data_IF_232431651446
#
_entry.id   IF_232431651446
#
_cell.length_a   1.000
_cell.length_b   1.000
_cell.length_c   1.000
_cell.angle_alpha   90.00
_cell.angle_beta   90.00
_cell.angle_gamma   90.00
#
_symmetry.space_group_name_H-M   'P 1'
#
loop_
_entity.id
_entity.type
_entity.pdbx_description
1 polymer ?
#
# COMPACT_ATOMS: atom_id res chain seq x y z
N UNK A 1 -2.12 20.85 -13.72
CA UNK A 1 -1.74 19.34 -12.89
C UNK A 1 -3.06 18.66 -12.11
N UNK A 2 -4.48 19.08 -12.44
CA UNK A 2 -5.37 18.52 -12.58
C UNK A 2 -5.89 17.54 -12.59
N UNK A 3 -5.83 17.18 -13.91
CA UNK A 3 -6.62 15.93 -14.76
C UNK A 3 -5.64 14.77 -14.13
N UNK A 4 -4.52 14.22 -13.70
CA UNK A 4 -4.14 13.44 -13.17
C UNK A 4 -4.87 12.64 -12.05
N UNK A 5 -4.94 13.10 -11.13
CA UNK A 5 -5.54 12.93 -10.08
C UNK A 5 -7.56 12.39 -10.67
N UNK A 6 -7.98 12.72 -11.40
CA UNK A 6 -9.23 12.79 -11.95
C UNK A 6 -8.82 11.28 -12.45
N UNK A 7 -8.20 10.57 -13.32
CA UNK A 7 -7.98 9.34 -13.57
C UNK A 7 -7.52 8.23 -13.06
N UNK A 8 -6.78 8.38 -11.95
CA UNK A 8 -5.88 7.96 -11.01
C UNK A 8 -7.59 6.78 -9.89
N UNK A 9 -7.74 7.80 -9.66
CA UNK A 9 -9.49 7.18 -9.12
C UNK A 9 -9.92 6.67 -9.84
N UNK A 10 -10.24 6.65 -10.84
CA UNK A 10 -11.62 6.03 -11.88
C UNK A 10 -10.81 4.46 -12.34
N UNK A 11 -9.42 4.24 -12.12
CA UNK A 11 -9.11 2.81 -12.86
C UNK A 11 -9.52 1.77 -11.40
N UNK A 12 -9.75 2.62 -10.22
CA UNK A 12 -9.72 1.32 -9.23
C UNK A 12 -10.97 0.99 -9.09
N UNK A 13 -11.99 1.92 -9.26
CA UNK A 13 -13.78 2.00 -9.65
C UNK A 13 -13.90 1.17 -10.69
N UNK A 14 -13.14 1.11 -12.07
CA UNK A 14 -13.22 0.52 -12.51
C UNK A 14 -12.94 -1.40 -12.63
N UNK A 15 -11.75 -1.81 -11.60
CA UNK A 15 -11.83 -3.13 -11.49
C UNK A 15 -12.40 -3.84 -10.72
N UNK A 16 -13.34 -3.25 -9.42
CA UNK A 16 -13.90 -3.77 -8.31
C UNK A 16 -15.03 -3.26 -7.81
N UNK A 17 -15.18 -2.24 -8.67
CA UNK A 17 -16.49 -1.72 -8.33
C UNK A 17 -16.06 -0.52 -6.75
N UNK A 18 -17.39 0.22 -6.29
CA UNK A 18 -17.41 0.66 -5.11
C UNK A 18 -17.07 -0.32 -4.22
N UNK A 19 -17.65 -1.45 -4.08
CA UNK A 19 -18.04 -2.49 -2.72
C UNK A 19 -16.21 -3.11 -2.71
N UNK A 20 -15.82 -3.04 -3.74
CA UNK A 20 -14.52 -3.34 -3.79
C UNK A 20 -13.09 -2.67 -2.97
N UNK A 21 -14.21 -0.94 -3.12
CA UNK A 21 -13.19 -0.04 -2.73
C UNK A 21 -13.82 0.10 -1.16
N UNK A 22 -14.93 -0.13 -0.97
CA UNK A 22 -15.33 -0.25 0.77
C UNK A 22 -14.80 -1.66 1.01
N UNK A 23 -14.42 -2.36 0.73
CA UNK A 23 -13.62 -3.53 1.79
C UNK A 23 -12.64 -3.42 1.52
N UNK A 24 -11.52 -2.55 1.23
CA UNK A 24 -10.92 -2.32 0.88
C UNK A 24 -10.09 -1.37 1.79
N UNK A 25 -10.92 -0.28 2.04
CA UNK A 25 -10.96 0.73 3.52
C UNK A 25 -11.80 0.50 4.62
N UNK A 26 -12.09 -0.97 4.70
CA UNK A 26 -12.35 -1.87 5.78
C UNK A 26 -10.98 -2.91 6.33
N UNK A 27 -10.31 -2.92 5.40
CA UNK A 27 -9.18 -3.59 5.78
C UNK A 27 -8.34 -3.41 6.24
N UNK A 28 -7.29 -4.29 7.36
CA UNK A 28 -6.87 -4.11 8.10
C UNK A 28 -5.29 -5.11 7.71
N UNK A 29 -4.48 -4.18 7.11
CA UNK A 29 -2.95 -5.57 6.92
C UNK A 29 -2.25 -5.36 8.00
N UNK A 30 -1.70 -6.36 7.85
CA UNK A 30 -0.65 -6.97 8.63
C UNK A 30 0.73 -7.43 7.66
N UNK A 31 1.59 -6.39 8.05
CA UNK A 31 3.41 -6.49 6.87
C UNK A 31 4.38 -7.24 8.32
N UNK A 32 5.11 -8.18 8.22
CA UNK A 32 6.20 -8.87 8.41
C UNK A 32 7.41 -9.05 8.27
N UNK A 33 8.07 -8.44 8.65
CA UNK A 33 9.45 -7.95 8.24
C UNK A 33 9.11 -6.81 7.54
N UNK A 34 9.89 -5.35 7.86
CA UNK A 34 10.03 -3.81 6.30
C UNK A 34 10.84 -4.08 5.64
N UNK A 35 10.98 -5.25 5.16
CA UNK A 35 12.31 -5.16 3.83
C UNK A 35 11.84 -4.33 2.53
N UNK A 36 12.68 -4.53 1.44
CA UNK A 36 12.11 -3.88 0.26
C UNK A 36 10.50 -4.31 -0.47
N UNK A 37 10.81 -5.94 -0.52
CA UNK A 37 9.42 -6.40 -1.09
C UNK A 37 8.25 -5.98 0.06
N UNK A 38 8.45 -5.85 1.59
CA UNK A 38 6.81 -5.82 2.01
C UNK A 38 6.88 -4.31 2.09
N UNK A 39 7.42 -3.58 1.79
CA UNK A 39 7.29 -1.94 1.70
C UNK A 39 7.03 -1.41 0.38
N UNK A 40 7.43 -2.37 -0.62
CA UNK A 40 6.93 -1.76 -2.16
C UNK A 40 5.36 -2.64 -2.46
N UNK A 41 4.91 -4.18 -1.35
CA UNK A 41 3.78 -4.33 -1.64
C UNK A 41 2.79 -3.30 -0.82
N UNK A 42 3.43 -3.08 0.64
CA UNK A 42 2.81 -1.78 1.19
C UNK A 42 2.71 -0.70 0.88
N UNK A 43 3.13 -0.17 -0.24
CA UNK A 43 3.09 0.94 -1.32
C UNK A 43 2.10 0.80 -1.94
N UNK A 44 2.00 -0.41 -3.06
CA UNK A 44 0.76 -0.32 -3.81
C UNK A 44 -0.36 -0.69 -2.82
N UNK A 45 -0.58 -0.91 -1.54
CA UNK A 45 -1.98 -0.86 -0.73
C UNK A 45 -2.23 0.19 -0.35
N UNK A 46 -0.99 1.20 -0.28
CA UNK A 46 -1.60 2.38 0.98
C UNK A 46 -2.07 3.55 -0.25
N UNK A 47 -1.50 3.68 -1.29
CA UNK A 47 -1.58 4.24 -2.49
C UNK A 47 -3.36 4.37 -3.10
N UNK A 48 -3.73 2.76 -2.45
CA UNK A 48 -5.08 2.86 -3.31
C UNK A 48 -6.35 3.07 -2.48
N UNK A 49 -6.24 3.44 -0.89
CA UNK A 49 -5.62 2.99 -0.20
C UNK A 49 -6.59 1.74 0.84
N UNK A 50 -5.59 1.09 1.77
CA UNK A 50 -6.42 0.29 2.64
C UNK A 50 -6.83 1.14 3.88
N UNK A 51 -7.52 0.66 4.37
CA UNK A 51 -8.44 1.54 5.30
C UNK A 51 -6.80 1.07 7.28
N UNK A 52 -6.23 0.37 6.82
CA UNK A 52 -5.21 0.31 8.18
C UNK A 52 -3.99 -0.63 7.88
N UNK A 53 -3.19 -0.52 8.33
CA UNK A 53 -1.96 -1.69 8.30
C UNK A 53 -0.79 -1.13 9.75
N UNK A 54 -0.85 -2.68 10.19
CA UNK A 54 0.27 -3.04 11.37
C UNK A 54 2.00 -3.63 10.28
N UNK A 55 2.72 -3.11 11.25
CA UNK A 55 3.81 -3.52 10.65
C UNK A 55 4.22 -4.17 11.72
N UNK A 56 4.96 -5.61 11.83
CA UNK A 56 5.70 -5.76 12.78
C UNK A 56 7.29 -6.12 12.47
N UNK A 57 8.38 -6.04 13.28
CA UNK A 57 9.45 -6.00 12.71
C UNK A 57 10.23 -6.20 13.45
N UNK A 58 10.92 -7.05 14.19
CA UNK A 58 12.18 -7.50 15.28
C UNK A 58 13.42 -7.27 14.95
N UNK A 59 14.11 -6.67 13.27
CA UNK A 59 14.94 -6.35 13.46
C UNK A 59 15.41 -5.16 13.34
N UNK A 60 16.75 -4.72 13.04
CA UNK A 60 17.35 -3.01 13.26
C UNK A 60 17.98 -2.86 12.03
N UNK A 61 17.12 -2.09 11.78
CA UNK A 61 17.61 -1.03 9.81
C UNK A 61 19.38 -1.41 9.95
N UNK A 62 19.51 -1.76 8.57
CA UNK A 62 21.00 -1.96 8.56
C UNK A 62 21.15 -1.04 7.37
N UNK A 63 22.94 -0.80 7.14
CA UNK A 63 22.92 -0.03 5.75
C UNK A 63 22.90 -0.29 4.38
N UNK A 64 21.93 -1.78 4.24
CA UNK A 64 21.80 -2.53 3.16
C UNK A 64 19.95 -2.12 3.29
N UNK A 65 19.18 -2.02 4.05
CA UNK A 65 18.34 -1.62 3.72
C UNK A 65 17.60 0.00 3.45
N UNK A 66 18.73 0.61 3.68
CA UNK A 66 18.73 2.35 3.10
C UNK A 66 19.44 2.24 1.95
N UNK A 67 19.90 1.68 0.96
CA UNK A 67 20.15 1.06 -0.13
C UNK A 67 19.96 0.25 -0.81
N UNK A 68 18.37 0.42 -1.85
CA UNK A 68 17.95 -0.36 -2.93
C UNK A 68 18.71 0.08 -4.31
N UNK A 69 19.41 -1.27 -4.31
CA UNK A 69 20.22 -1.21 -5.67
C UNK A 69 19.11 -2.09 -6.83
#
# INVERSE_FOLDING_TARGET
>A
MWLKLGLLLWERVMLWGDHGQEALEAAHVCVINATATGTEILKNLVLPGIGSFTIVDGNQVTGEDVGNK
#
